data_IF_151001935903
#
_entry.id   IF_151001935903
#
_cell.length_a   1.000
_cell.length_b   1.000
_cell.length_c   1.000
_cell.angle_alpha   90.00
_cell.angle_beta   90.00
_cell.angle_gamma   90.00
#
_symmetry.space_group_name_H-M   'P 1'
#
loop_
_entity.id
_entity.type
_entity.pdbx_description
1 polymer ?
#
# COMPACT_ATOMS: atom_id res chain seq x y z
N UNK A 1 3.00 -23.87 -20.24
CA UNK A 1 4.21 -23.55 -19.08
C UNK A 1 3.42 -22.01 -18.50
N UNK A 2 3.25 -21.70 -17.81
CA UNK A 2 2.66 -20.46 -17.01
C UNK A 2 3.92 -19.79 -16.32
N UNK A 3 4.13 -18.49 -16.60
CA UNK A 3 5.40 -17.44 -16.39
C UNK A 3 4.25 -16.14 -15.64
N UNK A 4 5.21 -15.41 -15.13
CA UNK A 4 5.14 -14.40 -13.98
C UNK A 4 4.24 -14.35 -12.78
N UNK A 5 4.11 -15.50 -12.41
CA UNK A 5 3.19 -16.12 -11.19
C UNK A 5 4.02 -17.92 -10.91
N UNK A 6 4.20 -17.76 -9.57
CA UNK A 6 4.44 -19.18 -8.62
C UNK A 6 3.94 -19.89 -7.79
N UNK A 7 4.32 -20.74 -7.32
CA UNK A 7 3.45 -21.27 -5.99
C UNK A 7 1.74 -21.87 -6.18
N UNK A 8 1.51 -21.71 -5.29
CA UNK A 8 -0.25 -21.43 -5.80
C UNK A 8 -1.33 -20.73 -6.42
N UNK A 9 -0.54 -19.27 -7.04
CA UNK A 9 -0.94 -18.88 -7.89
C UNK A 9 -0.60 -19.65 -9.38
N UNK A 10 0.07 -19.73 -9.51
CA UNK A 10 0.39 -20.89 -11.12
C UNK A 10 -0.18 -22.00 -11.19
N UNK A 11 -0.13 -22.94 -10.21
CA UNK A 11 -1.27 -23.85 -9.83
C UNK A 11 -2.59 -23.29 -10.23
N UNK A 12 -3.52 -22.12 -10.03
CA UNK A 12 -4.88 -21.49 -10.32
C UNK A 12 -4.81 -21.17 -11.73
N UNK A 13 -3.49 -20.23 -11.95
CA UNK A 13 -4.18 -20.15 -13.63
C UNK A 13 -4.01 -21.48 -14.34
N UNK A 14 -3.18 -22.05 -14.02
CA UNK A 14 -2.85 -23.88 -15.22
C UNK A 14 -4.13 -24.34 -15.01
N UNK A 15 -5.21 -24.42 -13.56
CA UNK A 15 -6.50 -24.91 -13.94
C UNK A 15 -7.33 -24.11 -14.79
N UNK A 16 -7.35 -22.50 -14.77
CA UNK A 16 -7.99 -21.99 -15.26
C UNK A 16 -7.85 -21.79 -16.90
N UNK A 17 -6.49 -22.00 -17.04
CA UNK A 17 -6.64 -22.39 -18.23
C UNK A 17 -7.25 -23.44 -19.00
N UNK A 18 -7.85 -24.55 -18.36
CA UNK A 18 -8.58 -25.95 -18.40
C UNK A 18 -8.05 -26.27 -20.21
N UNK A 19 -7.02 -26.83 -20.78
CA UNK A 19 -6.07 -27.60 -21.69
C UNK A 19 -5.78 -28.84 -21.17
N UNK A 20 -6.60 -30.11 -21.90
CA UNK A 20 -6.42 -31.10 -22.07
C UNK A 20 -5.06 -31.40 -22.61
N UNK A 21 -4.19 -32.48 -21.72
CA UNK A 21 -2.85 -32.72 -21.95
C UNK A 21 -3.61 -33.56 -23.68
N UNK A 22 -2.18 -33.38 -24.72
CA UNK A 22 -3.09 -33.74 -25.76
C UNK A 22 -3.78 -32.71 -26.81
N UNK A 23 -4.50 -32.16 -25.97
CA UNK A 23 -5.41 -31.36 -26.93
C UNK A 23 -4.26 -30.65 -28.46
N UNK A 24 -4.51 -30.85 -29.75
CA UNK A 24 -3.63 -30.09 -30.48
C UNK A 24 -3.25 -28.62 -30.53
N UNK A 25 -2.25 -27.98 -30.61
CA UNK A 25 -1.94 -26.59 -30.52
C UNK A 25 -2.84 -25.62 -31.50
N UNK A 26 -3.19 -26.21 -32.32
CA UNK A 26 -3.94 -25.22 -33.03
C UNK A 26 -5.43 -24.81 -32.95
N UNK A 27 -5.86 -26.54 -32.17
CA UNK A 27 -7.49 -26.31 -31.64
C UNK A 27 -7.43 -25.47 -30.35
N UNK A 28 -6.30 -24.95 -29.85
CA UNK A 28 -6.74 -24.28 -28.61
C UNK A 28 -7.31 -22.63 -28.80
N UNK A 29 -7.70 -22.48 -28.12
CA UNK A 29 -8.24 -21.31 -28.01
C UNK A 29 -7.79 -19.82 -27.40
N UNK A 30 -7.02 -19.56 -27.30
CA UNK A 30 -6.05 -18.90 -26.83
C UNK A 30 -6.56 -17.33 -26.10
N UNK A 31 -7.59 -17.18 -26.70
CA UNK A 31 -8.60 -16.31 -26.51
C UNK A 31 -9.46 -16.32 -25.66
N UNK A 32 -9.62 -17.00 -25.25
CA UNK A 32 -10.63 -17.94 -24.73
C UNK A 32 -9.77 -18.11 -23.34
N UNK A 33 -8.93 -18.84 -23.32
CA UNK A 33 -7.63 -18.73 -22.53
C UNK A 33 -7.33 -17.73 -21.39
N UNK A 34 -6.89 -16.19 -21.88
CA UNK A 34 -6.65 -15.56 -21.95
C UNK A 34 -8.05 -14.19 -20.91
N UNK A 35 -9.16 -14.69 -21.68
CA UNK A 35 -10.32 -14.34 -20.47
C UNK A 35 -10.81 -14.63 -19.36
N UNK A 36 -10.52 -15.98 -19.18
CA UNK A 36 -10.89 -16.85 -18.16
C UNK A 36 -9.72 -16.47 -17.33
N UNK A 37 -8.60 -16.70 -17.38
CA UNK A 37 -7.24 -15.67 -16.77
C UNK A 37 -7.25 -14.35 -15.95
N UNK A 38 -7.84 -14.09 -17.01
CA UNK A 38 -8.18 -12.15 -17.02
C UNK A 38 -9.20 -12.13 -16.32
N UNK A 39 -10.01 -13.08 -16.10
CA UNK A 39 -11.17 -12.98 -14.78
C UNK A 39 -10.52 -12.64 -13.17
N UNK A 40 -9.43 -13.18 -13.10
CA UNK A 40 -8.80 -13.41 -11.79
C UNK A 40 -8.38 -11.70 -11.59
N UNK A 41 -9.14 -11.47 -10.47
CA UNK A 41 -9.22 -9.54 -10.13
C UNK A 41 -7.91 -9.02 -10.00
N UNK A 42 -6.38 -9.83 -9.45
CA UNK A 42 -5.35 -9.65 -9.33
C UNK A 42 -4.74 -9.72 -10.67
N UNK A 43 -5.57 -10.18 -11.91
CA UNK A 43 -4.02 -10.15 -13.20
C UNK A 43 -4.56 -8.62 -13.56
N UNK A 44 -3.37 -7.95 -14.21
CA UNK A 44 -3.50 -6.68 -14.98
C UNK A 44 -3.44 -6.92 -16.21
N UNK A 45 -2.57 -8.16 -16.80
CA UNK A 45 -2.63 -8.36 -18.38
C UNK A 45 -2.22 -10.00 -18.19
N UNK A 46 -2.96 -10.51 -19.50
CA UNK A 46 -2.29 -12.20 -19.71
C UNK A 46 -1.97 -12.17 -21.38
N UNK A 47 -1.16 -13.04 -21.88
CA UNK A 47 -0.99 -13.33 -23.13
C UNK A 47 -0.68 -14.86 -23.22
N UNK A 48 -1.36 -16.04 -23.96
CA UNK A 48 -1.46 -16.64 -24.14
C UNK A 48 -1.06 -17.05 -25.85
N UNK A 49 0.16 -17.38 -26.46
CA UNK A 49 1.06 -17.96 -27.35
C UNK A 49 1.08 -19.51 -27.90
N UNK A 50 0.72 -19.57 -28.42
CA UNK A 50 1.32 -21.34 -29.11
C UNK A 50 2.90 -20.97 -29.75
N UNK A 51 3.51 -22.09 -28.95
CA UNK A 51 5.10 -22.31 -28.98
C UNK A 51 5.01 -23.86 -29.55
N UNK A 52 5.39 -24.00 -30.77
CA UNK A 52 5.73 -24.69 -31.47
C UNK A 52 6.91 -25.64 -30.99
N UNK A 53 6.89 -27.06 -30.79
CA UNK A 53 5.97 -27.96 -31.21
C UNK A 53 4.79 -28.06 -30.95
N UNK A 54 4.68 -28.01 -29.10
CA UNK A 54 3.21 -28.97 -28.70
C UNK A 54 3.07 -27.53 -27.40
N UNK A 55 3.39 -26.30 -26.64
CA UNK A 55 3.72 -25.88 -26.36
C UNK A 55 2.81 -24.86 -25.98
N UNK A 56 1.71 -24.98 -24.88
CA UNK A 56 1.17 -23.48 -25.10
C UNK A 56 1.54 -22.34 -23.47
N UNK A 57 1.95 -21.13 -24.10
CA UNK A 57 2.97 -20.68 -22.59
C UNK A 57 1.81 -19.15 -22.40
N UNK A 58 1.51 -19.32 -21.47
CA UNK A 58 0.75 -18.21 -20.52
C UNK A 58 1.10 -17.09 -20.21
N UNK A 59 1.54 -15.99 -20.31
CA UNK A 59 2.09 -15.06 -19.23
C UNK A 59 1.31 -14.31 -18.48
N UNK A 60 1.87 -13.86 -17.74
CA UNK A 60 0.53 -13.49 -16.31
C UNK A 60 1.69 -12.51 -15.84
N UNK A 61 0.86 -11.16 -16.16
CA UNK A 61 1.27 -10.01 -15.08
C UNK A 61 0.63 -9.72 -14.19
N UNK A 62 0.79 -9.17 -12.55
CA UNK A 62 0.08 -9.25 -11.43
C UNK A 62 -0.01 -7.62 -11.61
N UNK A 63 -1.10 -7.29 -10.99
CA UNK A 63 -1.60 -6.34 -9.95
C UNK A 63 -0.93 -6.16 -8.68
N UNK A 64 0.30 -4.67 -8.59
CA UNK A 64 0.60 -4.41 -7.98
C UNK A 64 -0.32 -3.55 -6.42
N UNK A 65 -0.23 -4.75 -5.11
CA UNK A 65 -1.23 -4.14 -4.26
C UNK A 65 -0.14 -2.52 -3.59
N UNK A 66 -1.22 -2.12 -3.16
CA UNK A 66 -0.73 -0.87 -2.50
C UNK A 66 -1.18 -0.69 -0.90
N UNK A 67 -2.31 -1.33 -0.60
CA UNK A 67 -2.54 -1.16 0.39
C UNK A 67 -3.43 -2.78 0.86
N UNK A 68 -3.68 -3.26 2.19
CA UNK A 68 -4.65 -3.96 2.23
C UNK A 68 -5.50 -3.29 3.59
N UNK A 69 -7.04 -3.80 3.11
CA UNK A 69 -7.92 -3.63 4.74
C UNK A 69 -7.34 -4.35 5.79
N UNK A 70 -8.37 -4.30 6.77
CA UNK A 70 -8.21 -5.27 8.16
C UNK A 70 -8.05 -6.49 8.12
N UNK A 71 -8.98 -6.93 6.89
CA UNK A 71 -9.22 -8.23 6.72
C UNK A 71 -8.20 -9.15 6.19
N UNK A 72 -6.96 -8.47 5.36
CA UNK A 72 -6.22 -8.17 4.49
C UNK A 72 -6.29 -8.45 3.39
N UNK A 73 -7.43 -7.99 2.71
CA UNK A 73 -8.07 -7.65 1.09
C UNK A 73 -7.45 -7.08 1.09
N UNK A 74 -6.46 -6.82 -0.90
CA UNK A 74 -5.62 -5.88 -1.08
C UNK A 74 -6.35 -5.03 -2.13
N UNK A 75 -6.16 -3.77 -2.40
CA UNK A 75 -6.49 -2.86 -3.28
C UNK A 75 -5.23 -2.66 -3.69
N UNK A 76 -5.13 -2.02 -5.27
CA UNK A 76 -3.92 -1.86 -6.29
C UNK A 76 -4.09 0.24 -6.17
N UNK A 77 -3.51 0.66 -6.91
CA UNK A 77 -3.27 2.06 -6.71
C UNK A 77 -4.60 2.60 -7.99
N UNK A 78 -4.90 1.89 -8.50
CA UNK A 78 -6.07 2.23 -8.66
C UNK A 78 -7.78 2.15 -7.95
N UNK A 79 -7.58 1.84 -7.17
CA UNK A 79 -8.53 1.50 -5.95
C UNK A 79 -9.14 0.15 -6.72
N UNK A 80 -8.75 -0.56 -7.46
CA UNK A 80 -9.64 -2.01 -7.60
C UNK A 80 -9.16 -3.16 -6.90
N UNK A 81 -10.10 -3.97 -5.87
CA UNK A 81 -10.39 -4.67 -5.08
C UNK A 81 -9.78 -5.96 -5.76
N UNK A 82 -8.32 -6.37 -5.14
CA UNK A 82 -7.56 -7.14 -5.57
C UNK A 82 -8.20 -8.72 -4.96
N UNK A 83 -8.73 -8.94 -3.81
CA UNK A 83 -8.55 -10.13 -2.60
C UNK A 83 -7.32 -10.25 -1.60
N UNK A 84 -7.99 -11.42 -1.17
CA UNK A 84 -6.30 -11.63 -0.32
C UNK A 84 -5.79 -12.64 -1.12
N UNK A 85 -5.94 -13.53 -2.20
CA UNK A 85 -5.32 -14.39 -2.47
C UNK A 85 -4.17 -13.45 -3.85
N UNK A 86 -3.72 -12.64 -3.45
CA UNK A 86 -3.06 -12.27 -4.08
C UNK A 86 -1.15 -12.77 -4.17
N UNK A 87 -0.69 -12.89 -5.30
CA UNK A 87 0.89 -13.61 -5.09
C UNK A 87 1.52 -13.04 -4.58
N UNK A 88 1.75 -11.35 -4.35
CA UNK A 88 2.59 -10.93 -3.78
C UNK A 88 2.43 -10.68 -2.23
N UNK A 89 1.39 -10.86 -1.75
CA UNK A 89 0.77 -11.28 -0.49
C UNK A 89 1.43 -12.20 0.02
N UNK A 90 1.07 -13.43 -0.52
CA UNK A 90 1.63 -14.92 -0.15
C UNK A 90 3.15 -14.84 -0.06
N UNK A 91 3.67 -14.04 -0.78
CA UNK A 91 5.10 -13.99 -0.50
C UNK A 91 5.77 -12.87 0.54
N UNK A 92 4.78 -12.92 1.54
CA UNK A 92 5.26 -12.16 2.68
C UNK A 92 5.16 -10.50 2.86
N UNK A 93 4.87 -10.06 1.12
CA UNK A 93 4.87 -8.22 1.05
C UNK A 93 3.38 -8.27 2.22
N UNK A 94 2.75 -8.79 2.68
CA UNK A 94 1.21 -8.25 3.18
C UNK A 94 1.68 -7.43 4.57
N UNK A 95 2.81 -8.13 5.08
CA UNK A 95 3.07 -6.86 6.65
C UNK A 95 3.91 -5.49 6.25
N UNK A 96 4.15 -5.19 5.10
CA UNK A 96 4.63 -4.10 4.31
C UNK A 96 3.67 -2.79 4.49
N UNK A 97 3.20 -3.72 3.55
CA UNK A 97 1.59 -2.52 3.54
C UNK A 97 0.59 -2.28 4.16
N UNK A 98 0.54 -0.90 4.12
CA UNK A 98 -0.49 -0.24 5.03
C UNK A 98 -2.10 -0.57 5.24
N UNK A 99 -2.31 -0.51 6.51
CA UNK A 99 -3.92 -0.75 6.36
C UNK A 99 -4.60 0.09 6.72
N UNK A 100 -5.82 -0.11 5.66
CA UNK A 100 -6.30 1.16 5.41
C UNK A 100 -8.40 0.59 5.58
N UNK A 101 -9.20 1.97 6.55
CA UNK A 101 -10.33 1.81 6.79
C UNK A 101 -11.17 2.01 5.57
N UNK A 102 -11.50 0.61 4.54
CA UNK A 102 -11.99 0.57 3.22
C UNK A 102 -12.68 0.16 3.39
N UNK A 103 -14.27 0.83 2.82
CA UNK A 103 -15.50 0.21 2.15
C UNK A 103 -14.85 -1.17 0.98
N UNK A 104 -14.65 -1.88 1.27
CA UNK A 104 -14.63 -2.92 0.12
C UNK A 104 -15.82 -3.82 -0.41
N UNK A 105 -15.94 -3.55 -1.73
CA UNK A 105 -17.17 -4.29 -2.58
C UNK A 105 -16.19 -5.77 -2.86
N UNK A 106 -16.91 -6.54 -4.02
CA UNK A 106 -16.06 -8.01 -4.08
C UNK A 106 -14.93 -7.59 -4.80
N UNK A 107 -14.09 -8.55 -4.80
CA UNK A 107 -13.07 -8.78 -5.84
C UNK A 107 -13.34 -8.46 -7.09
N UNK A 108 -12.12 -7.60 -7.95
CA UNK A 108 -12.43 -7.07 -9.22
C UNK A 108 -13.99 -5.64 -9.38
N UNK A 109 -14.22 -5.50 -8.08
CA UNK A 109 -14.62 -3.68 -7.72
C UNK A 109 -13.71 -2.99 -7.40
N UNK A 110 -14.28 -1.50 -7.74
CA UNK A 110 -13.67 -0.64 -7.39
C UNK A 110 -13.82 0.21 -6.26
N UNK A 111 -12.96 0.26 -5.23
CA UNK A 111 -13.16 0.85 -3.98
C UNK A 111 -14.21 2.38 -4.48
N UNK A 112 -14.96 2.70 -3.08
CA UNK A 112 -15.70 3.74 -2.99
C UNK A 112 -15.33 5.58 -2.71
N UNK A 113 -16.08 6.58 -2.99
CA UNK A 113 -15.18 8.08 -2.97
C UNK A 113 -14.42 7.90 -1.69
N UNK A 114 -14.54 7.49 -0.51
CA UNK A 114 -13.86 7.49 0.48
C UNK A 114 -12.48 6.87 0.17
N UNK A 115 -12.72 5.28 -0.27
CA UNK A 115 -11.65 4.58 -0.52
C UNK A 115 -10.68 5.36 -1.17
N UNK A 116 -11.04 5.74 -2.20
CA UNK A 116 -9.90 6.49 -3.52
C UNK A 116 -9.16 7.44 -2.52
N UNK A 117 -9.55 8.41 -2.01
CA UNK A 117 -9.11 9.19 -1.40
C UNK A 117 -8.09 8.59 -0.53
N UNK A 118 -8.27 7.92 0.74
CA UNK A 118 -7.12 6.51 0.42
C UNK A 118 -5.88 6.09 -0.47
N UNK A 119 -6.62 5.48 -1.28
CA UNK A 119 -5.83 5.40 -1.93
C UNK A 119 -4.55 6.03 -2.70
N UNK A 120 -5.25 6.84 -3.19
CA UNK A 120 -4.57 8.27 -4.03
C UNK A 120 -3.62 9.19 -2.85
N UNK A 121 -3.76 8.79 -1.60
CA UNK A 121 -2.94 9.61 -0.65
C UNK A 121 -1.65 8.37 -0.31
N UNK A 122 -1.89 6.94 -0.04
CA UNK A 122 -1.24 5.83 0.26
C UNK A 122 -0.50 5.61 -1.21
N UNK A 123 -1.07 5.81 -2.55
CA UNK A 123 -0.02 5.54 -3.95
C UNK A 123 1.06 6.80 -3.98
N UNK A 124 0.55 7.86 -3.56
CA UNK A 124 1.46 9.06 -3.59
C UNK A 124 2.89 9.27 -2.46
N UNK A 125 2.91 8.21 -1.48
CA UNK A 125 3.90 8.15 -0.70
C UNK A 125 5.48 8.25 -0.92
N UNK A 126 6.38 8.91 -0.95
CA UNK A 126 7.30 8.84 -1.55
C UNK A 126 8.05 7.47 -1.04
N UNK A 127 9.17 6.93 -1.27
CA UNK A 127 9.65 5.78 -1.21
C UNK A 127 10.38 5.86 0.45
N UNK A 128 10.89 6.88 0.49
CA UNK A 128 11.55 7.24 1.93
C UNK A 128 10.83 7.35 3.06
N UNK A 129 8.73 6.71 2.94
CA UNK A 129 7.97 7.04 3.64
C UNK A 129 7.10 6.03 3.55
N UNK A 130 7.41 4.83 2.48
CA UNK A 130 6.44 4.15 1.94
C UNK A 130 6.74 2.94 3.25
N UNK A 131 7.50 2.23 3.39
CA UNK A 131 7.34 1.91 4.90
C UNK A 131 7.23 2.05 5.84
N UNK A 132 6.74 3.44 6.40
CA UNK A 132 6.33 3.79 7.47
C UNK A 132 5.31 4.01 7.85
N UNK A 133 3.93 3.99 6.28
CA UNK A 133 2.93 4.36 7.08
C UNK A 133 2.53 2.72 7.88
N UNK A 134 2.11 2.93 8.70
CA UNK A 134 1.12 1.88 9.48
C UNK A 134 -0.08 1.58 8.38
N UNK A 135 -0.74 3.02 8.84
CA UNK A 135 -2.38 2.69 8.38
C UNK A 135 -3.01 3.80 7.96
N UNK A 136 -4.13 3.71 7.38
CA UNK A 136 -4.88 5.86 6.94
C UNK A 136 -6.67 5.37 7.04
N UNK A 137 -6.84 6.24 7.23
CA UNK A 137 -8.48 6.58 7.53
C UNK A 137 -8.67 7.83 6.97
N UNK A 138 -10.39 7.59 6.72
CA UNK A 138 -10.98 9.19 6.43
C UNK A 138 -12.13 9.99 7.41
N UNK A 139 -11.27 10.97 7.81
CA UNK A 139 -12.21 11.82 9.48
C UNK A 139 -12.93 12.59 8.90
N UNK A 140 -14.13 12.90 8.63
CA UNK A 140 -15.12 13.78 8.10
C UNK A 140 -14.54 13.98 6.67
N UNK A 141 -14.04 14.37 6.33
CA UNK A 141 -13.16 14.82 4.63
C UNK A 141 -11.75 14.87 4.54
N UNK A 142 -11.05 14.54 5.72
CA UNK A 142 -9.71 14.57 5.87
C UNK A 142 -8.97 13.08 5.95
N UNK A 143 -7.72 13.13 4.96
CA UNK A 143 -7.25 12.07 5.20
C UNK A 143 -6.30 12.07 6.60
N UNK A 144 -6.03 10.93 7.34
CA UNK A 144 -5.50 10.80 8.26
C UNK A 144 -4.33 9.34 8.05
N UNK A 145 -2.99 9.68 7.94
CA UNK A 145 -2.28 8.59 8.45
C UNK A 145 -1.78 8.32 9.18
N UNK A 146 -1.41 7.19 9.74
CA UNK A 146 -0.67 6.30 10.99
C UNK A 146 0.28 5.88 10.70
N UNK A 147 1.68 6.54 11.21
CA UNK A 147 3.23 5.65 11.09
C UNK A 147 3.16 4.77 11.71
N UNK A 148 4.26 3.58 11.33
CA UNK A 148 4.51 2.69 12.66
C UNK A 148 5.20 2.89 13.83
N UNK A 149 5.48 4.15 14.01
CA UNK A 149 5.75 4.25 15.64
C UNK A 149 4.78 5.20 16.47
N UNK A 150 3.64 5.13 15.69
CA UNK A 150 2.36 5.77 16.07
C UNK A 150 2.15 7.54 15.86
N UNK A 151 2.64 8.44 14.74
CA UNK A 151 3.00 9.60 14.86
C UNK A 151 1.21 9.32 13.59
N UNK A 152 0.09 10.58 14.26
CA UNK A 152 -0.75 10.86 13.56
C UNK A 152 -0.22 11.70 12.30
N UNK A 153 -0.22 11.64 10.79
CA UNK A 153 -0.22 12.79 10.18
C UNK A 153 -1.78 13.17 9.58
N UNK A 154 -2.08 13.84 9.38
CA UNK A 154 -3.42 14.88 8.96
C UNK A 154 -2.68 15.61 7.40
N UNK A 155 -3.16 14.68 6.27
CA UNK A 155 -2.96 15.21 4.95
C UNK A 155 -4.03 15.63 4.46
N UNK A 156 -5.51 15.80 5.39
CA UNK A 156 -6.66 16.68 4.46
C UNK A 156 -7.20 16.05 3.01
N UNK A 157 -7.17 16.91 2.48
CA UNK A 157 -7.30 16.44 0.60
C UNK A 157 -5.96 15.66 0.27
N UNK A 158 -6.36 15.80 -1.11
CA UNK A 158 -5.71 14.69 -2.19
C UNK A 158 -4.57 16.15 -2.76
N UNK A 159 -4.88 17.53 -2.68
CA UNK A 159 -4.21 18.43 -3.05
C UNK A 159 -2.87 18.36 -2.68
N UNK A 160 -1.82 18.81 -3.61
CA UNK A 160 -0.40 18.86 -3.68
C UNK A 160 0.22 18.10 -2.53
N UNK A 161 -0.16 16.94 -2.75
CA UNK A 161 0.33 15.80 -2.12
C UNK A 161 1.82 15.28 -1.56
N UNK A 162 2.80 15.68 -3.15
CA UNK A 162 4.15 15.91 -3.30
C UNK A 162 4.47 16.83 -1.78
N UNK A 163 3.90 17.99 -1.89
CA UNK A 163 4.59 19.19 -1.08
C UNK A 163 4.04 18.75 0.69
N UNK A 164 2.80 17.95 0.41
CA UNK A 164 2.59 17.88 1.84
C UNK A 164 3.43 16.66 2.00
N UNK A 165 3.77 15.82 1.78
CA UNK A 165 5.18 14.69 2.33
C UNK A 165 6.08 15.51 2.30
N UNK A 166 7.08 16.50 1.12
CA UNK A 166 7.96 17.19 1.52
C UNK A 166 7.89 17.61 3.18
N UNK A 167 6.53 18.62 3.40
CA UNK A 167 6.66 18.88 4.84
C UNK A 167 6.27 18.27 6.18
N UNK A 168 5.62 16.44 6.03
CA UNK A 168 6.09 15.85 6.64
C UNK A 168 7.74 15.24 6.98
N UNK A 169 8.37 15.16 5.69
CA UNK A 169 10.11 14.36 6.09
C UNK A 169 10.10 15.48 6.83
N UNK A 170 10.58 16.66 6.33
CA UNK A 170 10.86 17.75 7.24
C UNK A 170 10.84 18.11 8.69
N UNK A 171 9.07 17.88 8.86
CA UNK A 171 9.09 17.54 10.48
C UNK A 171 9.72 16.73 10.91
N UNK A 172 9.77 15.64 10.53
CA UNK A 172 10.07 14.73 10.96
C UNK A 172 11.65 14.72 11.23
N UNK A 173 12.20 14.86 10.39
CA UNK A 173 14.18 15.19 10.72
C UNK A 173 14.43 16.48 11.37
N UNK A 174 13.42 17.58 11.52
CA UNK A 174 13.72 18.61 12.70
C UNK A 174 13.27 18.57 13.85
N UNK A 175 12.65 17.60 14.26
CA UNK A 175 12.03 18.02 15.88
C UNK A 175 12.46 16.42 16.32
N UNK A 176 12.79 15.42 15.32
CA UNK A 176 12.77 14.16 16.06
C UNK A 176 11.53 13.19 16.07
N UNK A 177 11.40 12.44 15.89
CA UNK A 177 10.43 11.43 15.70
C UNK A 177 9.20 11.26 17.37
N UNK A 178 10.33 10.60 18.38
CA UNK A 178 10.44 10.54 19.62
C UNK A 178 9.15 11.50 20.62
N UNK A 179 9.27 12.92 19.57
CA UNK A 179 8.92 14.09 20.52
C UNK A 179 7.23 14.24 20.01
N UNK A 180 6.99 13.94 18.50
CA UNK A 180 6.16 14.30 17.82
C UNK A 180 4.99 12.94 18.63
N UNK A 181 3.80 13.84 18.62
CA UNK A 181 2.43 13.25 18.54
C UNK A 181 1.78 13.43 17.20
N UNK A 182 1.69 14.33 16.68
CA UNK A 182 0.87 14.55 15.58
C UNK A 182 1.36 15.98 15.13
N UNK A 183 1.16 15.41 13.40
CA UNK A 183 1.59 16.54 12.50
C UNK A 183 0.51 16.74 11.16
N UNK A 184 0.06 18.03 11.49
CA UNK A 184 -0.92 18.99 10.63
C UNK A 184 -0.37 19.41 9.05
N UNK A 185 -0.50 18.87 7.95
CA UNK A 185 0.15 19.30 6.89
C UNK A 185 -0.77 19.49 5.66
N UNK A 186 -2.02 19.46 6.17
CA UNK A 186 -2.98 20.13 5.25
C UNK A 186 -2.74 21.61 4.20
N UNK A 187 -2.00 21.95 5.17
CA UNK A 187 -1.22 23.31 4.77
C UNK A 187 0.39 23.25 4.38
N UNK A 188 0.37 22.59 3.28
CA UNK A 188 1.98 22.19 3.30
C UNK A 188 3.14 23.41 3.14
N UNK A 189 2.33 24.73 3.29
CA UNK A 189 3.44 26.04 3.49
C UNK A 189 3.09 26.81 4.95
N UNK A 190 2.27 25.90 5.59
CA UNK A 190 2.38 26.24 7.26
C UNK A 190 2.27 25.42 8.37
N UNK A 191 2.93 24.25 7.85
CA UNK A 191 3.12 22.71 8.54
C UNK A 191 3.24 23.08 10.05
N UNK A 192 2.15 22.49 10.59
CA UNK A 192 2.15 22.37 12.34
C UNK A 192 2.50 20.82 13.05
N UNK A 193 2.98 20.83 14.07
CA UNK A 193 3.14 19.27 14.97
C UNK A 193 2.74 19.79 16.36
N UNK A 194 2.19 18.69 16.85
CA UNK A 194 1.84 18.51 18.53
C UNK A 194 2.67 17.18 19.38
N UNK A 195 3.70 18.26 19.98
CA UNK A 195 4.41 17.66 20.86
C UNK A 195 3.68 16.40 21.54
N UNK A 196 4.22 15.33 21.97
CA UNK A 196 3.92 13.92 23.30
C UNK A 196 4.02 14.95 24.72
N UNK A 197 3.08 14.96 25.10
CA UNK A 197 2.58 15.55 26.40
C UNK A 197 3.74 15.12 27.67
N UNK A 198 5.07 16.30 27.85
CA UNK A 198 5.76 15.95 28.64
C UNK A 198 7.39 16.20 28.24
N UNK A 199 7.26 15.89 27.16
CA UNK A 199 8.63 15.88 26.32
C UNK A 199 9.58 17.47 26.42
N UNK A 200 8.97 18.18 27.03
CA UNK A 200 9.56 19.85 26.94
C UNK A 200 10.56 19.68 28.62
N UNK A 201 10.39 19.06 29.21
CA UNK A 201 10.65 18.35 30.60
C UNK A 201 12.00 17.97 30.77
N UNK A 202 12.39 17.27 29.94
CA UNK A 202 13.95 17.16 30.27
C UNK A 202 15.11 17.91 30.00
N UNK A 203 15.08 19.20 29.32
CA UNK A 203 16.11 19.75 28.58
C UNK A 203 16.21 20.93 29.77
N UNK A 204 15.73 21.22 30.67
CA UNK A 204 15.48 22.21 31.67
C UNK A 204 15.88 21.90 33.45
N UNK A 205 16.41 20.97 33.13
CA UNK A 205 16.96 20.71 35.26
C UNK A 205 18.73 20.29 34.90
N UNK A 206 19.41 20.84 34.86
CA UNK A 206 21.12 20.71 35.34
C UNK A 206 21.71 21.66 35.43
N UNK A 207 21.30 23.40 35.56
CA UNK A 207 21.96 23.88 36.24
C UNK A 207 21.96 24.75 37.07
N UNK A 208 22.45 24.17 38.60
CA UNK A 208 21.78 24.66 39.68
C UNK A 208 23.24 24.27 39.96
N UNK A 209 24.45 24.73 40.06
CA UNK A 209 25.89 25.05 41.01
C UNK A 209 25.48 25.65 42.20
N UNK A 210 25.77 25.09 43.12
CA UNK A 210 25.67 25.55 44.46
C UNK A 210 27.01 26.29 44.69
N UNK A 211 27.09 27.60 45.44
CA UNK A 211 28.11 28.32 45.94
C UNK A 211 28.59 27.67 46.88
N UNK A 212 30.02 27.38 46.99
CA UNK A 212 30.66 26.73 47.99
C UNK A 212 30.57 28.24 49.17
N UNK A 213 30.12 27.87 50.06
CA UNK A 213 31.06 28.73 50.87
C UNK A 213 31.80 28.23 51.64
N UNK A 214 33.12 28.87 51.44
CA UNK A 214 34.22 28.81 52.65
C UNK A 214 34.48 29.81 53.06
N UNK A 215 34.97 29.40 54.86
CA UNK A 215 35.16 30.19 55.95
C UNK A 215 36.76 30.08 56.01
#
# INVERSE_FOLDING_TARGET
DVHGVDGPAATLVADLVAVEPGTALLDVDTGAVEQRVASLPWVSDVAAERQWPGTLQVRVTTRIPVAVDPDGVAVDADGRVLGADVPELSAGASSELPRLELGLGRPGSVVDERGRLLVEVVAAVPPSLAGEVASGRVVGSDVVLTLVDGITVRIGDTSRLTAKFVAVEALLDQAGRATIESLDVRVPSSPSLVPVPGADRETGSSLTGEPGAGA
#
